data_IF_010155019219
#
_entry.id   IF_010155019219
#
_cell.length_a   1.000
_cell.length_b   1.000
_cell.length_c   1.000
_cell.angle_alpha   90.00
_cell.angle_beta   90.00
_cell.angle_gamma   90.00
#
_symmetry.space_group_name_H-M   'P 1'
#
loop_
_entity.id
_entity.type
_entity.pdbx_description
1 polymer ?
#
# COMPACT_ATOMS: atom_id res chain seq x y z
N UNK A 1 29.22 17.08 -3.24
CA UNK A 1 28.92 17.68 -2.38
C UNK A 1 27.34 16.89 -2.11
N UNK A 2 27.21 16.28 -1.15
CA UNK A 2 25.81 16.05 -0.35
C UNK A 2 24.81 17.40 -0.02
N UNK A 3 23.57 16.89 -1.40
CA UNK A 3 23.02 18.08 -0.79
C UNK A 3 21.67 17.58 0.26
N UNK A 4 21.45 18.89 0.77
CA UNK A 4 20.24 18.67 1.97
C UNK A 4 19.14 19.51 1.95
N UNK A 5 17.95 19.07 2.39
CA UNK A 5 17.07 19.97 2.05
C UNK A 5 16.69 19.55 4.07
N UNK A 6 16.04 20.57 4.53
CA UNK A 6 15.49 20.76 5.99
C UNK A 6 14.73 21.72 5.77
N UNK A 7 13.23 21.23 6.92
CA UNK A 7 12.33 22.16 7.32
C UNK A 7 12.89 23.88 8.45
N UNK A 8 13.31 24.71 8.60
CA UNK A 8 13.93 25.46 9.71
C UNK A 8 12.86 25.44 11.17
N UNK A 9 11.49 25.03 11.31
CA UNK A 9 10.18 24.98 11.65
C UNK A 9 9.67 23.80 11.92
N UNK A 10 10.32 22.53 11.77
CA UNK A 10 9.69 21.38 12.00
C UNK A 10 8.15 21.31 11.03
N UNK A 11 8.15 22.20 9.99
CA UNK A 11 6.92 21.65 9.15
C UNK A 11 7.29 20.83 8.13
N UNK A 12 6.54 20.24 7.77
CA UNK A 12 6.58 19.57 6.64
C UNK A 12 6.76 20.26 5.09
N UNK A 13 7.79 20.01 4.19
CA UNK A 13 8.09 20.52 3.14
C UNK A 13 7.47 19.52 1.99
N UNK A 14 6.32 20.49 1.77
CA UNK A 14 5.28 19.59 0.46
C UNK A 14 6.19 20.49 -1.19
N UNK A 15 6.42 19.20 -1.98
CA UNK A 15 6.82 19.31 -3.17
C UNK A 15 5.96 18.89 -4.50
N UNK A 16 5.59 19.43 -5.23
CA UNK A 16 4.77 19.37 -6.21
C UNK A 16 5.47 17.62 -6.70
N UNK A 17 6.96 18.06 -7.46
CA UNK A 17 7.68 17.08 -8.27
C UNK A 17 9.09 17.13 -7.80
N UNK A 18 9.58 16.01 -7.45
CA UNK A 18 11.07 15.83 -7.51
C UNK A 18 11.56 14.85 -8.52
N UNK A 19 12.66 15.65 -9.09
CA UNK A 19 13.58 15.01 -10.29
C UNK A 19 15.04 15.09 -9.41
N UNK A 20 15.48 14.03 -9.12
CA UNK A 20 16.95 13.68 -8.83
C UNK A 20 17.76 13.15 -9.74
N UNK A 21 18.96 13.93 -10.47
CA UNK A 21 19.71 13.58 -11.24
C UNK A 21 21.30 14.11 -11.55
N UNK A 22 21.57 13.82 -9.70
CA UNK A 22 23.02 14.32 -9.33
C UNK A 22 23.56 13.15 -8.39
N UNK A 23 24.69 12.45 -9.16
CA UNK A 23 25.28 11.39 -8.47
C UNK A 23 25.63 12.01 -6.97
N UNK A 24 25.43 13.02 -6.62
CA UNK A 24 26.30 13.50 -5.23
C UNK A 24 24.95 13.38 -4.34
N UNK A 25 23.51 12.99 -4.61
CA UNK A 25 22.25 12.45 -3.96
C UNK A 25 21.90 13.55 -2.99
N UNK A 26 20.85 12.63 -2.45
CA UNK A 26 19.84 14.44 -1.65
C UNK A 26 19.53 13.94 -0.19
N UNK A 27 19.50 14.64 0.73
CA UNK A 27 19.26 13.76 2.21
C UNK A 27 18.22 14.72 2.57
N UNK A 28 16.94 14.36 2.91
CA UNK A 28 15.96 15.06 3.50
C UNK A 28 16.02 14.75 4.77
N UNK A 29 16.44 16.10 5.63
CA UNK A 29 16.84 16.62 6.53
C UNK A 29 15.25 16.95 8.06
N UNK A 30 14.40 16.66 6.85
CA UNK A 30 13.01 17.42 7.87
C UNK A 30 11.70 16.57 7.36
N UNK A 31 10.63 16.12 8.07
CA UNK A 31 9.48 15.41 6.88
C UNK A 31 9.02 16.20 6.14
N UNK A 32 8.53 15.37 4.90
CA UNK A 32 8.53 16.14 3.69
C UNK A 32 7.50 15.30 2.69
N UNK A 33 6.26 15.69 2.20
CA UNK A 33 5.37 14.94 1.12
C UNK A 33 5.42 15.60 -0.10
N UNK A 34 5.06 14.90 -1.28
CA UNK A 34 4.67 15.42 -2.44
C UNK A 34 3.38 14.94 -3.01
N UNK A 35 3.15 15.70 -3.93
CA UNK A 35 1.44 15.56 -4.43
C UNK A 35 1.69 15.16 -5.80
N UNK A 36 2.87 15.21 -6.66
CA UNK A 36 3.40 14.54 -7.82
C UNK A 36 4.19 13.40 -7.50
N UNK A 37 5.11 13.61 -8.44
CA UNK A 37 5.70 12.61 -8.94
C UNK A 37 7.36 12.43 -8.32
N UNK A 38 7.89 11.54 -8.14
CA UNK A 38 9.16 11.22 -7.86
C UNK A 38 9.97 10.55 -8.95
N UNK A 39 11.02 11.15 -9.83
CA UNK A 39 12.16 10.45 -10.39
C UNK A 39 13.09 10.52 -9.99
N UNK A 40 13.45 9.27 -9.87
CA UNK A 40 15.18 9.09 -9.36
C UNK A 40 15.76 8.53 -10.52
N UNK A 41 16.96 9.19 -11.16
CA UNK A 41 17.81 9.48 -12.43
C UNK A 41 18.69 9.01 -12.45
N UNK A 42 19.72 9.60 -11.03
CA UNK A 42 21.17 9.37 -10.53
C UNK A 42 21.24 9.59 -9.34
N UNK A 43 21.54 8.89 -8.36
CA UNK A 43 22.35 9.03 -7.22
C UNK A 43 21.22 8.20 -6.02
N UNK A 44 21.53 8.96 -4.99
CA UNK A 44 20.58 8.42 -3.85
C UNK A 44 19.80 9.40 -2.93
N UNK A 45 18.44 9.47 -2.94
CA UNK A 45 17.56 10.03 -2.35
C UNK A 45 17.66 8.75 -1.04
N UNK A 46 17.73 9.92 0.35
CA UNK A 46 17.98 9.43 1.90
C UNK A 46 16.96 10.19 2.55
N UNK A 47 15.42 9.62 2.96
CA UNK A 47 14.91 10.39 4.23
C UNK A 47 15.39 11.00 5.49
N UNK A 48 16.57 10.02 5.77
CA UNK A 48 16.88 10.02 7.33
C UNK A 48 16.48 9.46 8.41
N UNK A 49 15.02 8.40 8.12
CA UNK A 49 14.33 8.83 8.95
C UNK A 49 13.26 9.25 9.14
N UNK A 50 13.03 10.26 8.52
CA UNK A 50 12.24 11.54 8.18
C UNK A 50 10.84 10.56 7.92
N UNK A 51 9.99 11.45 7.99
CA UNK A 51 8.44 10.90 7.63
C UNK A 51 8.57 11.45 5.76
N UNK A 52 8.28 10.81 4.66
CA UNK A 52 8.25 10.99 3.81
C UNK A 52 6.63 10.87 3.30
N UNK A 53 5.78 11.51 3.11
CA UNK A 53 4.46 10.79 2.25
C UNK A 53 4.46 11.18 0.64
N UNK A 54 3.79 9.91 0.16
CA UNK A 54 3.33 10.15 -0.73
C UNK A 54 1.64 10.76 -1.08
N UNK A 55 1.27 11.77 -1.19
CA UNK A 55 -0.42 12.47 -0.40
C UNK A 55 -0.89 11.77 -1.97
N UNK A 56 -2.46 11.53 -1.37
CA UNK A 56 -3.24 11.05 -2.04
C UNK A 56 -4.64 11.67 -1.72
N UNK A 57 -5.34 12.52 -3.12
CA UNK A 57 -6.65 12.97 -2.62
C UNK A 57 -7.74 13.16 -3.51
N UNK A 58 -8.66 13.60 -4.01
CA UNK A 58 -9.87 13.06 -4.52
C UNK A 58 -9.57 13.64 -5.59
N UNK A 59 -8.29 14.71 -6.22
CA UNK A 59 -8.04 15.31 -7.30
C UNK A 59 -6.98 14.43 -8.16
N UNK A 60 -5.73 13.76 -7.06
CA UNK A 60 -4.74 13.45 -7.54
C UNK A 60 -3.89 12.41 -6.93
N UNK A 61 -3.18 11.72 -6.87
CA UNK A 61 -2.11 10.39 -6.05
C UNK A 61 -0.81 10.72 -6.75
N UNK A 62 -0.21 10.92 -5.47
CA UNK A 62 1.62 11.08 -5.91
C UNK A 62 1.87 9.83 -6.29
N UNK A 63 2.80 9.73 -7.02
CA UNK A 63 3.82 8.38 -7.62
C UNK A 63 5.23 8.58 -7.15
N UNK A 64 5.34 7.07 -6.90
CA UNK A 64 7.02 7.18 -6.85
C UNK A 64 7.35 6.49 -8.20
N UNK A 65 8.00 7.20 -9.04
CA UNK A 65 7.98 7.00 -10.73
C UNK A 65 8.96 5.56 -10.88
N UNK A 66 9.76 5.09 -12.07
CA UNK A 66 10.72 4.62 -11.57
C UNK A 66 12.30 4.74 -11.85
N UNK A 67 12.94 3.81 -10.91
CA UNK A 67 14.58 4.15 -10.27
C UNK A 67 15.53 3.87 -11.70
N UNK A 68 15.90 4.71 -11.74
CA UNK A 68 16.93 4.24 -12.66
C UNK A 68 17.99 3.27 -12.14
N UNK A 69 18.75 2.15 -13.00
CA UNK A 69 19.73 1.71 -11.89
C UNK A 69 20.98 2.36 -11.51
N UNK A 70 21.38 3.63 -12.02
CA UNK A 70 22.44 4.38 -11.30
C UNK A 70 21.49 4.91 -10.20
N UNK A 71 20.15 4.99 -9.79
CA UNK A 71 19.85 5.83 -8.67
C UNK A 71 19.51 4.78 -7.37
N UNK A 72 18.96 5.11 -6.34
CA UNK A 72 18.41 4.18 -5.29
C UNK A 72 17.68 5.65 -4.20
N UNK A 73 16.51 4.62 -3.34
CA UNK A 73 15.97 5.61 -2.56
C UNK A 73 16.09 4.77 -1.27
N UNK A 74 16.56 5.61 -0.19
CA UNK A 74 16.87 5.02 1.49
C UNK A 74 15.85 5.58 2.65
N UNK A 75 15.36 4.96 3.33
CA UNK A 75 14.28 4.75 3.88
C UNK A 75 12.94 4.11 3.90
N UNK A 76 11.72 4.40 4.86
CA UNK A 76 10.45 4.46 4.51
C UNK A 76 9.73 5.83 3.85
N UNK A 77 8.48 4.64 3.09
CA UNK A 77 7.45 6.23 2.79
C UNK A 77 6.51 5.84 3.49
N UNK A 78 5.34 6.74 4.11
CA UNK A 78 4.36 6.96 4.13
C UNK A 78 3.17 7.20 2.93
N UNK A 79 2.86 6.30 2.25
CA UNK A 79 2.05 6.06 1.64
C UNK A 79 0.32 6.42 2.34
N UNK A 80 -0.42 7.33 0.89
CA UNK A 80 -1.92 7.76 0.79
C UNK A 80 -2.59 6.90 0.01
N UNK A 81 -3.98 6.67 0.10
CA UNK A 81 -5.01 5.65 -1.11
C UNK A 81 -6.26 6.43 0.15
N UNK A 82 -6.83 7.50 -1.25
CA UNK A 82 -8.08 8.28 -1.21
C UNK A 82 -9.13 7.36 -1.56
N UNK A 83 -10.39 7.44 -0.44
CA UNK A 83 -11.28 6.51 -0.85
C UNK A 83 -12.40 7.25 -0.67
N UNK A 84 -13.07 7.95 -2.22
CA UNK A 84 -14.58 8.25 -1.20
C UNK A 84 -15.62 7.84 -0.75
N UNK A 85 -16.49 8.37 -0.02
CA UNK A 85 -17.55 7.77 0.39
C UNK A 85 -18.24 7.95 -0.70
N UNK A 86 -19.64 7.14 -0.13
CA UNK A 86 -20.00 6.30 0.95
C UNK A 86 -19.22 5.26 1.08
N UNK A 87 -18.63 4.89 2.14
CA UNK A 87 -17.87 3.24 2.20
C UNK A 87 -19.06 2.49 1.97
N UNK A 88 -19.25 1.69 1.08
CA UNK A 88 -19.95 0.27 0.92
C UNK A 88 -19.33 -0.92 0.30
N UNK A 89 -19.95 -1.80 0.39
CA UNK A 89 -19.37 -3.23 0.09
C UNK A 89 -17.74 -3.73 0.03
N UNK A 90 -17.86 -4.50 -0.81
CA UNK A 90 -16.06 -5.20 -0.95
C UNK A 90 -15.46 -4.70 -1.73
N UNK A 91 -14.00 -4.31 -1.59
CA UNK A 91 -13.11 -3.76 -2.33
C UNK A 91 -12.00 -3.95 -2.11
N UNK A 92 -11.36 -3.97 -3.42
CA UNK A 92 -9.49 -4.83 -3.08
C UNK A 92 -8.34 -3.48 -2.91
N UNK A 93 -8.27 -4.23 -1.98
CA UNK A 93 -6.48 -3.89 -1.75
C UNK A 93 -5.54 -4.27 -2.14
N UNK A 94 -4.31 -3.70 -1.73
CA UNK A 94 -3.16 -3.95 -2.04
C UNK A 94 -2.17 -3.39 -0.96
N UNK A 95 -0.56 -3.34 -0.73
CA UNK A 95 0.49 -2.82 -0.13
C UNK A 95 1.59 -2.58 -1.36
N UNK A 96 2.24 -1.78 -1.68
CA UNK A 96 3.15 -0.85 -2.63
C UNK A 96 4.41 -0.97 -1.89
N UNK A 97 3.93 -1.01 -0.44
CA UNK A 97 5.47 -1.10 0.77
C UNK A 97 5.57 -2.11 1.23
N UNK A 98 6.70 -2.85 1.31
CA UNK A 98 7.27 -3.62 2.53
C UNK A 98 6.98 -3.86 3.86
N UNK A 99 6.55 -4.37 4.64
CA UNK A 99 7.01 -4.38 6.02
C UNK A 99 5.34 -3.61 6.95
N UNK A 100 4.80 -2.98 6.15
CA UNK A 100 2.92 -2.47 6.75
C UNK A 100 2.23 -3.76 6.77
N UNK A 101 1.74 -3.87 7.89
CA UNK A 101 0.80 -4.80 8.50
C UNK A 101 -0.79 -4.14 8.41
N UNK A 102 -1.69 -5.23 8.58
CA UNK A 102 -2.56 -5.12 8.69
C UNK A 102 -3.64 -3.91 9.40
N UNK A 103 -2.30 -4.03 10.73
CA UNK A 103 -2.82 -2.85 11.74
C UNK A 103 -3.48 -1.49 11.56
N UNK A 104 -2.32 -1.19 9.87
CA UNK A 104 -2.04 -0.17 9.70
C UNK A 104 -3.07 0.29 8.68
N UNK A 105 -4.17 -0.50 8.58
CA UNK A 105 -5.09 -0.79 8.05
C UNK A 105 -6.54 -0.67 8.78
N UNK A 106 -6.26 -1.06 9.64
CA UNK A 106 -7.36 -1.05 10.93
C UNK A 106 -7.59 1.07 11.22
N UNK A 107 -6.23 1.54 11.16
CA UNK A 107 -6.63 2.87 11.73
C UNK A 107 -7.27 3.51 11.23
N UNK A 108 -7.35 3.11 9.76
CA UNK A 108 -8.05 4.19 8.57
C UNK A 108 -10.08 3.36 8.67
N UNK A 109 -9.66 1.84 8.48
CA UNK A 109 -11.09 1.47 8.72
C UNK A 109 -11.53 0.21 9.32
N UNK A 110 -12.85 -0.09 9.99
CA UNK A 110 -12.80 -1.58 11.12
C UNK A 110 -12.36 -2.65 10.29
N UNK A 111 -10.90 -3.18 10.70
CA UNK A 111 -11.28 -3.98 10.17
C UNK A 111 -11.44 -5.36 11.59
N UNK A 112 -11.94 -5.17 12.65
CA UNK A 112 -11.74 -5.58 14.10
C UNK A 112 -13.64 -5.38 14.34
N UNK A 113 -14.21 -6.20 15.42
CA UNK A 113 -15.28 -6.54 16.01
C UNK A 113 -14.71 -5.56 17.44
N UNK A 114 -15.61 -4.94 18.22
CA UNK A 114 -15.53 -5.08 19.22
C UNK A 114 -15.45 -5.91 20.58
N UNK A 115 -15.56 -7.54 20.00
CA UNK A 115 -15.69 -8.92 21.17
C UNK A 115 -13.77 -9.42 20.91
N UNK A 116 -13.47 -8.94 20.52
CA UNK A 116 -11.67 -9.24 20.91
C UNK A 116 -11.22 -10.21 19.28
N UNK A 117 -12.19 -10.30 18.11
CA UNK A 117 -12.23 -11.22 17.52
C UNK A 117 -11.11 -10.38 16.14
N UNK A 118 -10.31 -10.67 15.83
CA UNK A 118 -9.53 -9.45 15.06
C UNK A 118 -10.19 -10.02 13.35
N UNK A 119 -10.65 -8.77 12.36
CA UNK A 119 -10.87 -9.01 11.27
C UNK A 119 -12.40 -9.34 10.97
N UNK A 120 -12.77 -9.29 11.95
CA UNK A 120 -14.14 -9.63 12.04
C UNK A 120 -14.80 -8.31 12.42
N UNK A 121 -16.45 -8.37 11.87
CA UNK A 121 -17.16 -7.09 12.24
C UNK A 121 -18.53 -7.97 12.87
N UNK A 122 -18.96 -7.82 13.77
CA UNK A 122 -20.33 -8.49 14.05
C UNK A 122 -19.85 -9.72 13.81
N UNK A 123 -19.23 -10.90 14.35
CA UNK A 123 -18.66 -12.33 13.75
C UNK A 123 -19.14 -12.11 12.38
N UNK A 124 -19.08 -11.54 11.13
CA UNK A 124 -18.39 -10.99 10.00
C UNK A 124 -17.46 -10.54 9.60
N UNK A 125 -16.52 -11.58 8.93
CA UNK A 125 -14.83 -11.44 8.55
C UNK A 125 -14.90 -10.05 7.41
N UNK A 126 -14.24 -9.59 7.68
CA UNK A 126 -14.44 -7.92 7.00
C UNK A 126 -12.51 -8.03 5.93
N UNK A 127 -12.36 -9.09 5.92
CA UNK A 127 -10.77 -8.93 4.91
C UNK A 127 -10.35 -10.80 4.58
N UNK A 128 -9.98 -10.71 3.69
CA UNK A 128 -9.57 -12.21 2.99
C UNK A 128 -8.83 -12.06 1.65
N UNK A 129 -7.61 -12.59 1.57
CA UNK A 129 -7.02 -13.70 0.55
C UNK A 129 -7.49 -14.50 0.10
N UNK A 130 -7.41 -14.65 -1.70
CA UNK A 130 -7.27 -15.63 -2.12
C UNK A 130 -6.51 -16.66 -2.27
N UNK A 131 -6.66 -17.89 -1.88
CA UNK A 131 -6.22 -19.04 -2.47
C UNK A 131 -6.28 -19.96 -3.44
N UNK A 132 -5.71 -19.78 -4.51
CA UNK A 132 -6.30 -20.55 -5.70
C UNK A 132 -6.24 -22.36 -5.52
N UNK A 133 -5.32 -22.81 -4.72
CA UNK A 133 -4.73 -23.85 -4.57
C UNK A 133 -5.56 -24.62 -3.16
N UNK A 134 -6.40 -23.80 -2.62
CA UNK A 134 -7.02 -24.45 -1.59
C UNK A 134 -8.00 -25.41 -2.03
N UNK A 135 -9.00 -26.28 -1.52
CA UNK A 135 -9.76 -26.95 -1.78
C UNK A 135 -10.80 -26.37 -1.84
N UNK A 136 -11.66 -27.09 -2.81
CA UNK A 136 -13.48 -26.20 -2.60
C UNK A 136 -13.71 -25.20 -4.39
N UNK A 137 -14.94 -25.15 -4.72
CA UNK A 137 -15.26 -24.55 -5.68
C UNK A 137 -14.62 -22.59 -5.66
N UNK A 138 -14.54 -21.87 -6.62
CA UNK A 138 -14.24 -20.43 -6.40
C UNK A 138 -15.78 -19.87 -5.96
N UNK A 139 -17.05 -20.21 -5.44
CA UNK A 139 -17.51 -19.53 -4.70
C UNK A 139 -17.87 -20.30 -3.24
N UNK A 140 -16.99 -21.12 -2.96
CA UNK A 140 -17.15 -21.61 -1.71
C UNK A 140 -15.71 -20.63 -0.82
N UNK A 141 -16.53 -20.09 0.80
CA UNK A 141 -15.40 -19.69 1.64
C UNK A 141 -14.48 -20.25 1.84
N UNK A 142 -13.81 -21.77 1.37
CA UNK A 142 -12.92 -22.21 1.09
C UNK A 142 -11.93 -21.48 0.57
N UNK A 143 -12.04 -20.88 -0.28
CA UNK A 143 -10.75 -20.38 -1.18
C UNK A 143 -10.44 -18.62 -0.66
N UNK A 144 -11.25 -18.64 -0.02
CA UNK A 144 -10.81 -17.14 0.63
C UNK A 144 -10.42 -17.16 1.85
N UNK A 145 -9.21 -16.67 2.31
CA UNK A 145 -8.58 -17.07 3.62
C UNK A 145 -8.52 -15.41 4.56
N UNK A 146 -8.96 -15.97 5.76
CA UNK A 146 -9.21 -14.65 6.81
C UNK A 146 -7.62 -14.71 7.07
N UNK A 147 -6.97 -13.39 7.25
CA UNK A 147 -5.44 -13.41 8.27
C UNK A 147 -6.34 -13.73 9.70
N UNK A 148 -5.40 -14.14 10.63
CA UNK A 148 -5.80 -14.55 11.99
C UNK A 148 -5.22 -13.65 12.83
N UNK A 149 -4.41 -12.84 12.60
CA UNK A 149 -3.84 -11.70 13.50
C UNK A 149 -3.47 -10.25 12.74
N UNK A 150 -3.63 -9.09 13.00
CA UNK A 150 -3.33 -7.67 13.06
C UNK A 150 -2.31 -7.44 12.64
N UNK A 151 -1.36 -7.78 13.31
CA UNK A 151 -0.26 -7.83 13.51
C UNK A 151 0.74 -8.41 11.63
N UNK A 152 0.00 -9.25 11.38
CA UNK A 152 0.27 -10.06 10.09
C UNK A 152 0.67 -8.87 8.94
N UNK A 153 2.11 -9.24 8.13
CA UNK A 153 2.16 -8.21 7.36
C UNK A 153 1.77 -8.45 6.12
N UNK A 154 1.26 -7.51 5.47
CA UNK A 154 0.54 -7.22 4.01
C UNK A 154 2.18 -7.92 2.97
N UNK A 155 1.47 -8.79 2.55
CA UNK A 155 1.74 -8.98 1.28
C UNK A 155 2.67 -8.76 -0.06
N UNK A 156 3.31 -7.91 -0.39
CA UNK A 156 3.58 -7.19 -1.54
C UNK A 156 2.96 -7.93 -2.53
N UNK A 157 2.42 -7.75 -3.48
CA UNK A 157 1.78 -8.23 -4.78
C UNK A 157 0.29 -9.08 -4.18
N UNK A 158 0.36 -9.13 -3.46
CA UNK A 158 -1.21 -9.80 -3.13
C UNK A 158 -2.47 -8.92 -2.96
N UNK A 159 -3.34 -9.33 -3.62
CA UNK A 159 -4.73 -8.40 -3.65
C UNK A 159 -5.17 -9.34 -2.21
N UNK A 160 -5.77 -7.81 -1.95
CA UNK A 160 -7.23 -8.47 -0.50
C UNK A 160 -8.28 -8.36 -0.69
N UNK A 161 -9.37 -8.74 -0.39
CA UNK A 161 -10.72 -8.33 -0.69
C UNK A 161 -11.16 -7.98 0.91
N UNK A 162 -11.46 -6.76 0.75
CA UNK A 162 -11.82 -6.06 2.34
C UNK A 162 -13.63 -5.33 2.23
N UNK A 163 -13.78 -5.45 3.55
CA UNK A 163 -15.08 -5.08 3.48
C UNK A 163 -15.47 -3.61 3.93
N UNK A 164 -15.98 -2.01 3.46
CA UNK A 164 -15.37 -1.24 4.04
C UNK A 164 -16.54 -0.69 4.70
N UNK A 165 -18.00 -1.14 4.36
CA UNK A 165 -19.27 -0.75 4.99
C UNK A 165 -20.36 -0.66 4.52
N UNK A 166 -21.67 -0.22 5.27
CA UNK A 166 -23.02 -0.59 4.47
C UNK A 166 -23.39 0.57 3.77
N UNK A 167 -22.65 1.46 3.37
CA UNK A 167 -23.24 3.07 2.89
C UNK A 167 -23.37 3.80 3.71
N UNK A 168 -23.89 3.69 5.27
CA UNK A 168 -24.08 4.76 6.27
C UNK A 168 -22.98 5.22 6.52
N UNK A 169 -22.15 4.99 6.40
CA UNK A 169 -20.58 6.13 6.52
C UNK A 169 -20.39 6.97 5.37
N UNK A 170 -20.66 8.39 4.87
CA UNK A 170 -20.23 9.05 3.79
C UNK A 170 -19.42 10.06 3.62
N UNK A 171 -18.67 9.93 5.07
CA UNK A 171 -17.28 10.69 5.05
C UNK A 171 -16.17 9.97 3.94
N UNK A 172 -15.71 10.49 3.28
CA UNK A 172 -14.11 10.45 2.81
C UNK A 172 -13.16 9.71 3.77
N UNK A 173 -12.27 8.28 3.13
CA UNK A 173 -11.36 8.42 4.29
C UNK A 173 -9.96 8.05 3.23
N UNK A 174 -8.90 8.54 4.08
CA UNK A 174 -7.55 8.13 3.65
C UNK A 174 -6.80 7.11 4.20
N UNK A 175 -6.55 6.05 3.33
CA UNK A 175 -5.81 4.83 3.90
C UNK A 175 -4.27 5.55 4.03
N UNK A 176 -3.34 4.67 5.13
CA UNK A 176 -2.41 5.18 4.95
C UNK A 176 -1.36 3.60 5.48
N UNK A 177 -0.36 3.70 4.75
CA UNK A 177 0.36 2.55 4.94
C UNK A 177 1.96 3.28 4.62
N UNK A 178 2.73 2.96 5.50
CA UNK A 178 4.26 2.85 5.89
C UNK A 178 5.31 1.70 6.00
N UNK A 179 6.25 2.03 4.96
CA UNK A 179 6.97 0.60 4.89
C UNK A 179 8.03 1.05 4.11
N UNK A 180 9.16 0.38 3.22
CA UNK A 180 10.17 0.39 2.46
C UNK A 180 9.27 0.71 0.90
N UNK A 181 9.37 1.23 -0.07
CA UNK A 181 8.71 1.18 -1.07
C UNK A 181 9.28 0.25 -1.85
N UNK A 182 8.43 -0.78 -2.62
CA UNK A 182 8.99 -1.50 -3.67
C UNK A 182 9.65 -0.49 -5.07
N UNK A 183 10.83 -0.86 -5.19
CA UNK A 183 12.18 -0.45 -6.33
C UNK A 183 12.24 -1.42 -7.37
N UNK A 184 12.37 -1.45 -8.52
CA UNK A 184 12.80 -2.55 -9.38
C UNK A 184 11.76 -3.60 -10.11
N UNK A 185 12.51 -5.17 -10.26
CA UNK A 185 11.94 -5.84 -10.62
C UNK A 185 10.53 -6.54 -9.60
N UNK A 186 9.57 -6.87 -9.82
CA UNK A 186 8.56 -7.85 -9.24
C UNK A 186 8.04 -8.76 -9.66
N UNK A 187 8.71 -10.13 -9.35
CA UNK A 187 8.51 -11.48 -10.10
C UNK A 187 6.89 -11.87 -9.07
N UNK A 188 5.66 -11.89 -10.23
CA UNK A 188 4.50 -12.41 -9.49
C UNK A 188 4.86 -13.63 -10.03
N UNK A 189 4.71 -15.10 -9.05
CA UNK A 189 4.29 -16.48 -9.61
C UNK A 189 2.81 -16.40 -8.91
N UNK A 190 2.18 -16.79 -9.95
CA UNK A 190 0.99 -17.23 -9.97
C UNK A 190 0.96 -18.65 -9.99
N UNK A 191 -0.23 -19.43 -8.66
CA UNK A 191 -0.63 -20.38 -8.67
C UNK A 191 -2.09 -20.71 -9.62
N UNK A 192 -1.83 -21.85 -9.55
CA UNK A 192 -3.13 -22.84 -10.68
C UNK A 192 -3.07 -24.33 -10.23
N UNK A 193 -4.48 -24.80 -9.89
CA UNK A 193 -4.72 -25.79 -9.06
C UNK A 193 -5.38 -26.69 -10.59
N UNK A 194 -4.78 -27.69 -11.01
CA UNK A 194 -5.68 -28.02 -12.24
C UNK A 194 -6.76 -29.02 -11.70
N UNK A 195 -7.75 -28.40 -11.21
CA UNK A 195 -9.13 -29.04 -10.53
C UNK A 195 -9.77 -29.28 -11.62
N UNK A 196 -9.91 -28.88 -12.78
CA UNK A 196 -10.96 -28.90 -14.12
C UNK A 196 -12.14 -27.87 -13.78
N UNK A 197 -12.37 -26.64 -12.81
CA UNK A 197 -12.77 -26.45 -12.58
C UNK A 197 -13.13 -25.22 -13.31
N UNK A 198 -13.79 -24.33 -14.17
CA UNK A 198 -13.71 -23.23 -14.41
C UNK A 198 -12.70 -21.75 -14.08
N UNK A 199 -12.55 -21.81 -12.62
CA UNK A 199 -11.67 -21.05 -11.85
C UNK A 199 -10.33 -21.36 -11.45
N UNK A 200 -10.14 -22.44 -11.99
CA UNK A 200 -8.56 -22.90 -11.95
C UNK A 200 -7.48 -21.49 -13.02
N UNK A 201 -6.72 -21.16 -11.92
CA UNK A 201 -5.57 -19.98 -12.07
C UNK A 201 -6.26 -18.91 -11.60
N UNK A 202 -7.37 -18.34 -10.98
CA UNK A 202 -7.55 -17.68 -10.44
C UNK A 202 -6.77 -16.78 -9.73
N UNK A 203 -6.12 -15.29 -9.33
CA UNK A 203 -5.16 -14.98 -8.43
C UNK A 203 -5.27 -13.98 -8.42
N UNK A 204 -5.80 -13.39 -7.21
CA UNK A 204 -6.04 -12.20 -6.14
C UNK A 204 -4.66 -11.18 -6.07
N UNK A 205 -4.27 -10.27 -7.02
CA UNK A 205 -3.28 -9.47 -7.18
C UNK A 205 -3.60 -8.19 -6.91
N UNK A 206 -2.57 -7.70 -6.70
CA UNK A 206 -2.06 -5.98 -6.01
C UNK A 206 -0.85 -5.39 -6.91
N UNK A 207 -0.64 -4.09 -7.21
CA UNK A 207 -0.03 -3.71 -7.85
C UNK A 207 1.00 -3.18 -6.71
N UNK A 208 2.18 -3.82 -6.56
CA UNK A 208 3.16 -3.74 -5.81
C UNK A 208 4.09 -3.00 -5.81
N UNK A 209 4.02 -1.70 -6.72
CA UNK A 209 4.90 -0.60 -6.96
C UNK A 209 3.81 0.74 -6.27
N UNK A 210 4.72 1.83 -5.54
CA UNK A 210 4.09 3.43 -5.00
C UNK A 210 3.66 4.00 -6.46
N UNK A 211 3.53 3.50 -7.65
CA UNK A 211 2.56 4.21 -8.65
C UNK A 211 2.05 3.56 -9.22
N UNK A 212 1.28 4.12 -10.26
CA UNK A 212 0.35 3.31 -11.71
C UNK A 212 1.35 2.21 -12.23
N UNK A 213 1.17 1.52 -12.94
CA UNK A 213 1.07 -0.03 -13.34
C UNK A 213 0.22 0.59 -14.96
#
# INVERSE_FOLDING_TARGET
>A
ILHAISSTNNTTTIFNNIILNDSAGLNLNSSSALTGSLNLINGTLNNNDYIFTLISTKEATASFGPVAKSASYIGDITMQHFVPGPLEGWTTFGSAVTGASLEQWEDNFPLVDSIGSYLEMDGFKAIFTYNEIAPGPFDTISSYVCPTDKTNKIILGTGYLAYLGNGSDTADITITLTGKPHIGDFDFKPTYNNSHNIFDGFNLVANPYPSAI
#
